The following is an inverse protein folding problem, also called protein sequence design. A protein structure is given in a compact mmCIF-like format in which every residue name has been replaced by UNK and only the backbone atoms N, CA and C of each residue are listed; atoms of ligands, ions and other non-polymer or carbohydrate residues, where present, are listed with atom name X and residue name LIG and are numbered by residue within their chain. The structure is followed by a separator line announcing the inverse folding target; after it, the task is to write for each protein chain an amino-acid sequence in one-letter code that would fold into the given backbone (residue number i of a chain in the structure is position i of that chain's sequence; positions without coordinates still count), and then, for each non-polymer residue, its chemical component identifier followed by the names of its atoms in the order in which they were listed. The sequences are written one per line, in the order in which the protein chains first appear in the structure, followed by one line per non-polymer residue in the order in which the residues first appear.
data_IF_812446637379
#
_entry.id   IF_812446637379
#
_cell.length_a   1.000
_cell.length_b   1.000
_cell.length_c   1.000
_cell.angle_alpha   90.00
_cell.angle_beta   90.00
_cell.angle_gamma   90.00
#
_symmetry.space_group_name_H-M   'P 1'
#
loop_
_entity.id
_entity.type
_entity.pdbx_description
1 polymer ?
#
# COMPACT_ATOMS: atom_id res chain seq x y z
N UNK A 1 7.79 4.80 3.74
CA UNK A 1 7.77 3.05 4.05
C UNK A 1 8.86 2.85 2.99
N UNK A 2 9.96 2.11 3.45
CA UNK A 2 11.30 1.88 2.87
C UNK A 2 11.18 0.63 3.04
N UNK A 3 10.96 -0.15 2.04
CA UNK A 3 11.11 -2.13 1.72
C UNK A 3 12.40 -2.53 1.05
N UNK A 4 12.76 -3.37 1.41
CA UNK A 4 14.08 -4.08 1.10
C UNK A 4 13.97 -5.42 0.61
N UNK A 5 12.69 -6.14 -0.15
CA UNK A 5 12.15 -7.26 -0.64
C UNK A 5 10.60 -6.80 -1.57
N UNK A 6 10.91 -7.52 -2.67
CA UNK A 6 10.01 -7.45 -3.65
C UNK A 6 8.59 -7.28 -3.31
N UNK A 7 8.24 -8.72 -2.32
CA UNK A 7 6.70 -8.84 -1.84
C UNK A 7 6.46 -7.50 -0.37
N UNK A 8 7.36 -6.99 0.48
CA UNK A 8 7.25 -5.75 0.63
C UNK A 8 6.85 -4.50 0.49
N UNK A 9 7.63 -4.50 -1.03
CA UNK A 9 7.03 -3.06 -2.14
C UNK A 9 6.06 -3.96 -2.65
N UNK A 10 5.38 -4.69 -3.14
CA UNK A 10 4.19 -5.11 -3.15
C UNK A 10 3.05 -5.11 -2.91
N UNK A 11 3.42 -5.32 -1.27
CA UNK A 11 2.09 -4.88 0.04
C UNK A 11 1.72 -3.23 -0.40
N UNK A 12 2.71 -2.37 -0.04
CA UNK A 12 2.67 -1.30 0.18
C UNK A 12 2.19 -0.11 -0.94
N UNK A 13 2.75 -0.96 -2.23
CA UNK A 13 1.96 -0.11 -3.38
C UNK A 13 0.42 -0.48 -3.79
N UNK A 14 0.26 -2.20 -3.24
CA UNK A 14 -1.18 -2.16 -3.46
C UNK A 14 -1.91 -1.82 -2.29
N UNK A 15 -1.76 -1.31 -0.66
CA UNK A 15 -1.62 -0.28 0.01
C UNK A 15 -2.44 0.47 -0.29
N UNK A 16 -0.95 1.42 -1.01
CA UNK A 16 -1.24 3.00 -1.45
C UNK A 16 -2.31 3.38 -2.60
N UNK A 17 -1.85 2.25 -3.51
CA UNK A 17 -3.10 2.51 -4.56
C UNK A 17 -4.29 2.28 -3.99
N UNK A 18 -5.30 0.91 -3.70
CA UNK A 18 -6.72 0.86 -2.89
C UNK A 18 -6.91 2.14 -2.20
N UNK A 19 -6.15 2.68 -1.28
CA UNK A 19 -5.97 3.85 -0.49
C UNK A 19 -6.20 4.71 -0.95
N UNK A 20 -5.68 5.26 -1.79
CA UNK A 20 -5.72 6.79 -2.93
C UNK A 20 -6.95 6.43 -3.86
N UNK A 21 -6.72 5.19 -4.19
CA UNK A 21 -7.95 5.10 -5.46
C UNK A 21 -9.18 5.58 -5.15
N UNK A 22 -9.92 6.82 -5.32
CA UNK A 22 -11.30 7.63 -4.84
C UNK A 22 -11.79 6.56 -6.01
N UNK A 23 -12.60 5.31 -5.86
CA UNK A 23 -13.59 5.20 -7.11
C UNK A 23 -14.62 6.24 -7.35
N UNK A 24 -14.79 6.95 -8.16
CA UNK A 24 -15.18 7.61 -9.12
C UNK A 24 -16.44 6.40 -9.73
N UNK A 25 -17.84 6.07 -9.42
CA UNK A 25 -18.35 5.73 -9.55
C UNK A 25 -18.68 5.78 -11.46
N UNK A 26 -18.91 4.27 -12.19
CA UNK A 26 -19.23 4.61 -13.74
C UNK A 26 -20.41 5.37 -13.70
N UNK A 27 -20.34 6.70 -14.75
CA UNK A 27 -21.16 6.87 -15.26
C UNK A 27 -22.57 6.28 -15.25
N UNK A 28 -22.40 4.92 -15.85
CA UNK A 28 -23.23 4.37 -16.26
C UNK A 28 -23.87 3.03 -15.40
N UNK A 29 -22.87 2.76 -14.14
CA UNK A 29 -23.03 2.11 -13.42
C UNK A 29 -24.33 2.81 -11.70
N UNK A 30 -24.85 1.82 -11.12
CA UNK A 30 -25.84 2.10 -10.21
C UNK A 30 -24.77 3.06 -9.11
N UNK A 31 -25.24 3.77 -8.26
CA UNK A 31 -24.35 4.88 -7.39
C UNK A 31 -23.47 3.43 -6.72
N UNK A 32 -22.14 3.24 -7.17
CA UNK A 32 -21.33 2.26 -5.85
C UNK A 32 -21.17 3.51 -4.78
N UNK A 33 -21.40 2.82 -3.59
CA UNK A 33 -20.83 4.15 -2.63
C UNK A 33 -19.11 4.20 -2.87
N UNK A 34 -19.35 5.65 -2.95
CA UNK A 34 -18.02 6.09 -3.29
C UNK A 34 -16.96 6.11 -2.47
N UNK A 35 -15.79 5.01 -2.46
CA UNK A 35 -15.08 5.05 -1.30
C UNK A 35 -14.40 5.87 -1.64
N UNK A 36 -14.34 7.29 -0.33
CA UNK A 36 -13.74 7.91 0.23
C UNK A 36 -12.02 7.48 -0.01
N UNK A 37 -11.25 8.30 -0.48
CA UNK A 37 -9.50 7.92 -0.44
C UNK A 37 -9.28 8.30 0.86
N UNK A 38 -8.25 7.92 1.29
CA UNK A 38 -8.35 8.06 2.82
C UNK A 38 -6.17 8.54 2.46
N UNK A 39 -5.85 8.47 1.25
CA UNK A 39 -4.36 8.74 1.26
C UNK A 39 -4.46 9.02 -0.46
N UNK A 40 -3.27 10.21 -0.43
CA UNK A 40 -2.90 10.60 -1.96
C UNK A 40 -1.51 10.43 -1.76
N UNK A 41 -1.12 9.74 -3.32
CA UNK A 41 0.15 9.42 -3.43
C UNK A 41 0.96 10.63 -3.42
N UNK A 42 2.24 9.70 -3.40
CA UNK A 42 3.36 11.03 -3.14
C UNK A 42 4.50 11.23 -3.65
N UNK A 43 4.47 11.13 -5.25
CA UNK A 43 5.32 10.67 -6.25
C UNK A 43 5.32 9.29 -6.58
N UNK A 44 6.17 8.77 -6.92
CA UNK A 44 7.06 7.19 -7.46
C UNK A 44 7.60 6.35 -6.41
N UNK A 45 7.86 5.75 -6.94
CA UNK A 45 8.72 4.35 -5.61
C UNK A 45 10.03 5.14 -5.73
N UNK A 46 10.76 5.69 -5.11
CA UNK A 46 12.62 5.76 -5.27
C UNK A 46 13.31 4.87 -4.54
N UNK A 47 14.48 4.75 -5.56
CA UNK A 47 15.53 4.03 -5.27
C UNK A 47 16.39 4.04 -5.22
N UNK A 48 17.56 3.92 -4.48
CA UNK A 48 19.01 4.19 -3.96
C UNK A 48 19.57 4.49 -4.97
N UNK A 49 20.43 5.30 -4.63
CA UNK A 49 21.60 5.79 -6.29
C UNK A 49 22.13 5.25 -6.31
N UNK A 50 23.42 5.03 -7.52
CA UNK A 50 24.86 4.79 -6.96
C UNK A 50 25.72 4.85 -5.82
N UNK A 51 25.95 6.29 -5.76
CA UNK A 51 26.57 6.66 -4.72
C UNK A 51 26.18 6.32 -3.28
N UNK A 52 25.19 6.04 -3.29
CA UNK A 52 24.10 5.66 -1.78
C UNK A 52 24.85 4.18 -1.50
N UNK A 53 24.46 3.74 -2.61
CA UNK A 53 24.63 2.22 -2.83
C UNK A 53 26.19 1.71 -2.04
N UNK A 54 27.31 2.33 -2.55
CA UNK A 54 29.05 1.94 -2.45
C UNK A 54 28.99 2.82 -1.54
N UNK A 55 28.53 3.64 -0.57
CA UNK A 55 28.67 4.00 0.58
C UNK A 55 27.72 3.25 2.02
N UNK A 56 26.83 2.84 1.52
CA UNK A 56 25.88 1.93 2.03
C UNK A 56 25.28 0.56 1.19
N UNK A 57 25.77 -0.31 1.32
CA UNK A 57 25.63 -1.77 0.49
C UNK A 57 24.56 -2.26 0.97
N UNK A 58 23.81 -1.92 1.80
CA UNK A 58 22.35 -2.55 2.22
C UNK A 58 21.17 -2.06 1.86
N UNK A 59 21.30 -0.42 1.03
CA UNK A 59 20.41 0.48 0.28
C UNK A 59 20.33 -0.18 -0.95
N UNK A 60 21.32 -1.20 -1.51
CA UNK A 60 21.06 -1.87 -2.82
C UNK A 60 19.58 -2.12 -3.71
N UNK A 61 18.58 -2.34 -2.49
CA UNK A 61 17.54 -3.13 -2.62
C UNK A 61 16.33 -2.41 -1.99
N UNK A 62 16.96 -0.98 -1.35
CA UNK A 62 15.69 0.15 -0.39
C UNK A 62 15.24 0.52 -2.00
N UNK A 63 13.31 0.50 -1.57
CA UNK A 63 12.27 1.02 -2.13
C UNK A 63 11.69 2.17 -1.04
N UNK A 64 11.96 3.29 -1.46
CA UNK A 64 11.04 4.33 -1.16
C UNK A 64 9.74 4.23 -1.34
N UNK A 65 8.24 4.27 -0.79
CA UNK A 65 6.87 4.68 -1.47
C UNK A 65 6.70 5.50 -0.28
N UNK A 66 6.08 6.90 -1.27
CA UNK A 66 5.24 8.08 0.22
C UNK A 66 3.72 8.26 -0.19
N UNK A 67 3.03 8.24 0.92
CA UNK A 67 1.89 8.85 0.61
C UNK A 67 1.09 9.95 1.77
N UNK A 68 0.25 10.86 1.43
CA UNK A 68 -0.34 11.50 2.53
C UNK A 68 -1.52 11.25 2.92
N UNK A 69 -1.63 11.15 3.96
CA UNK A 69 -3.23 10.80 4.87
C UNK A 69 -4.28 11.95 4.35
N UNK A 70 -5.52 12.04 4.75
CA UNK A 70 -6.21 12.75 4.03
C UNK A 70 -7.39 12.85 4.98
N UNK A 71 -7.87 13.86 5.33
CA UNK A 71 -9.00 13.87 6.19
C UNK A 71 -10.26 12.68 6.49
N UNK A 72 -10.27 11.91 5.63
CA UNK A 72 -11.35 10.74 5.93
C UNK A 72 -10.92 9.51 6.89
N UNK A 73 -11.62 9.42 7.75
CA UNK A 73 -11.30 8.45 8.58
C UNK A 73 -10.81 6.90 8.09
N UNK A 74 -10.22 6.52 9.17
CA UNK A 74 -9.29 5.07 8.65
C UNK A 74 -10.38 3.85 8.41
N UNK A 75 -10.19 3.48 6.43
CA UNK A 75 -10.83 2.17 6.73
C UNK A 75 -10.40 1.32 7.71
N UNK A 76 -11.12 0.20 7.83
CA UNK A 76 -10.80 -1.27 8.59
C UNK A 76 -9.95 -2.26 8.16
N UNK A 77 -9.46 -3.20 8.62
CA UNK A 77 -7.94 -4.34 7.99
C UNK A 77 -8.96 -5.11 6.81
N UNK A 78 -8.98 -4.42 6.02
CA UNK A 78 -9.41 -5.40 4.29
C UNK A 78 -7.93 -5.96 4.12
N UNK A 79 -6.93 -7.35 4.38
CA UNK A 79 -6.36 -7.85 3.80
C UNK A 79 -6.37 -8.30 2.36
N UNK A 80 -7.71 -8.07 1.84
CA UNK A 80 -7.93 -9.01 0.72
C UNK A 80 -7.29 -8.37 -0.50
N UNK A 81 -7.03 -6.75 -0.30
CA UNK A 81 -6.33 -6.60 -1.51
C UNK A 81 -4.99 -6.83 -1.76
N UNK A 82 -3.85 -7.96 -0.30
CA UNK A 82 -3.04 -8.16 -0.93
C UNK A 82 -3.08 -9.33 -1.59
N UNK A 83 -4.51 -9.71 -2.46
CA UNK A 83 -3.96 -11.08 -3.14
C UNK A 83 -3.32 -12.17 -2.26
N UNK A 84 -3.22 -12.62 -1.11
CA UNK A 84 -2.81 -13.54 0.04
C UNK A 84 -3.46 -14.83 -0.49
N UNK A 85 -3.26 -15.76 -0.56
CA UNK A 85 -3.91 -17.44 -0.64
C UNK A 85 -4.49 -17.61 1.08
N UNK A 86 -5.67 -17.60 1.21
CA UNK A 86 -6.04 -18.03 2.59
C UNK A 86 -5.59 -19.43 2.77
N UNK A 87 -4.81 -19.39 3.86
CA UNK A 87 -4.44 -20.21 4.87
C UNK A 87 -5.05 -20.93 5.83
N UNK A 88 -5.41 -22.12 5.88
CA UNK A 88 -6.08 -22.91 6.53
C UNK A 88 -5.73 -22.61 7.88
N UNK A 89 -7.21 -22.41 8.60
CA UNK A 89 -7.39 -21.60 9.70
C UNK A 89 -6.22 -22.00 10.69
N UNK A 90 -5.68 -20.68 10.94
CA UNK A 90 -4.49 -19.82 11.90
C UNK A 90 -5.51 -19.19 12.48
N UNK A 91 -6.05 -19.45 13.53
CA UNK A 91 -6.79 -19.19 14.55
C UNK A 91 -5.76 -17.54 14.77
N UNK A 92 -6.49 -16.14 14.54
CA UNK A 92 -5.66 -15.09 14.91
C UNK A 92 -4.65 -15.11 15.98
N UNK A 93 -3.86 -14.99 16.77
CA UNK A 93 -3.75 -15.15 18.50
C UNK A 93 -4.06 -13.05 18.38
N UNK A 94 -5.13 -13.08 19.25
CA UNK A 94 -5.27 -11.48 19.34
C UNK A 94 -6.49 -11.20 19.82
N UNK A 95 -7.75 -11.74 19.52
CA UNK A 95 -9.43 -11.08 19.76
C UNK A 95 -9.13 -11.87 21.00
N UNK A 96 -9.32 -11.12 22.20
CA UNK A 96 -9.52 -11.11 23.80
C UNK A 96 -10.31 -9.82 23.77
#
# INVERSE_FOLDING_TARGET
VVTFHSLEDRIVKRFIADRADAMTGSRHMPEAQARTATFRKAGGGVTAGDAEVAANPRARSARLRAAVRTEAPARGDDFSIFGLPKLPGIDRPGER
#
